data_IF_068036087886
#
_entry.id   IF_068036087886
#
_cell.length_a   1.000
_cell.length_b   1.000
_cell.length_c   1.000
_cell.angle_alpha   90.00
_cell.angle_beta   90.00
_cell.angle_gamma   90.00
#
_symmetry.space_group_name_H-M   'P 1'
#
loop_
_entity.id
_entity.type
_entity.pdbx_description
1 polymer ?
#
# COMPACT_ATOMS: atom_id res chain seq x y z
N UNK A 1 -7.18 11.24 2.56
CA UNK A 1 -7.58 10.34 3.34
C UNK A 1 -9.33 10.13 3.48
N UNK A 2 -9.78 11.28 3.29
CA UNK A 2 -11.56 11.03 3.33
C UNK A 2 -11.42 10.27 1.90
N UNK A 3 -11.50 10.02 0.80
CA UNK A 3 -11.18 9.19 -0.73
C UNK A 3 -10.96 7.82 -0.55
N UNK A 4 -10.09 7.70 0.56
CA UNK A 4 -9.88 5.70 0.80
C UNK A 4 -10.78 5.25 1.78
N UNK A 5 -11.10 6.06 3.10
CA UNK A 5 -12.07 6.02 3.55
C UNK A 5 -13.68 5.59 3.20
N UNK A 6 -14.15 6.88 1.94
CA UNK A 6 -15.54 6.20 1.52
C UNK A 6 -14.71 4.90 0.40
N UNK A 7 -14.12 5.06 0.23
CA UNK A 7 -13.74 3.53 -0.94
C UNK A 7 -13.71 2.41 0.21
N UNK A 8 -13.31 2.33 1.19
CA UNK A 8 -13.34 1.03 2.42
C UNK A 8 -14.69 1.14 2.51
N UNK A 9 -15.90 1.92 2.98
CA UNK A 9 -16.60 1.92 2.98
C UNK A 9 -18.07 1.33 2.36
N UNK A 10 -17.38 1.75 0.79
CA UNK A 10 -18.11 1.16 -0.43
C UNK A 10 -18.04 -0.20 -0.52
N UNK A 11 -16.62 -0.88 -0.38
CA UNK A 11 -15.79 -1.94 -0.40
C UNK A 11 -16.92 -3.07 0.61
N UNK A 12 -16.93 -2.29 2.10
CA UNK A 12 -17.86 -2.99 2.96
C UNK A 12 -19.43 -3.29 2.47
N UNK A 13 -19.93 -2.28 1.53
CA UNK A 13 -21.54 -2.74 1.64
C UNK A 13 -21.52 -3.74 0.28
N UNK A 14 -20.49 -4.18 0.16
CA UNK A 14 -20.73 -5.32 -0.80
C UNK A 14 -20.02 -6.62 -0.35
N UNK A 15 -19.85 -6.35 0.72
CA UNK A 15 -19.56 -7.70 2.05
C UNK A 15 -17.74 -7.72 1.53
N UNK A 16 -16.66 -7.01 1.16
CA UNK A 16 -15.75 -7.17 0.90
C UNK A 16 -15.25 -6.59 2.08
N UNK A 17 -14.15 -7.32 2.49
CA UNK A 17 -13.02 -6.67 3.60
C UNK A 17 -11.88 -5.94 3.24
N UNK A 18 -12.02 -4.73 3.16
CA UNK A 18 -10.79 -3.95 2.53
C UNK A 18 -9.63 -4.16 3.54
N UNK A 19 -8.35 -3.67 3.28
CA UNK A 19 -7.23 -3.73 4.00
C UNK A 19 -6.51 -2.76 4.73
N UNK A 20 -6.54 -2.55 6.02
CA UNK A 20 -6.51 -1.50 6.87
C UNK A 20 -5.19 -0.65 6.14
N UNK A 21 -4.06 -1.33 6.02
CA UNK A 21 -3.18 -0.96 5.52
C UNK A 21 -3.38 -0.48 3.79
N UNK A 22 -2.44 0.69 3.40
CA UNK A 22 -2.89 1.39 2.06
C UNK A 22 -1.69 1.97 1.77
N UNK A 23 -1.07 2.20 0.50
CA UNK A 23 -0.36 2.97 -0.36
C UNK A 23 -0.41 4.52 -0.21
N UNK A 24 0.24 4.81 -0.14
CA UNK A 24 0.17 6.96 -0.11
C UNK A 24 0.78 6.97 -1.73
N UNK A 25 0.17 8.03 -2.05
CA UNK A 25 1.20 8.32 -3.84
C UNK A 25 2.29 8.79 -3.43
N UNK A 26 3.56 8.86 -3.69
CA UNK A 26 4.74 8.63 -3.75
C UNK A 26 5.63 8.64 -4.78
N UNK A 27 6.35 9.54 -5.22
CA UNK A 27 7.08 9.14 -6.71
C UNK A 27 7.97 7.68 -6.63
N UNK A 28 8.19 7.55 -5.26
CA UNK A 28 9.16 6.38 -5.81
C UNK A 28 8.72 4.70 -6.14
N UNK A 29 7.45 5.16 -5.91
CA UNK A 29 6.46 3.71 -6.65
C UNK A 29 6.60 3.73 -8.40
N UNK A 30 6.72 4.76 -8.67
CA UNK A 30 6.91 5.12 -10.20
C UNK A 30 8.44 4.87 -10.67
N UNK A 31 9.23 5.73 -9.61
CA UNK A 31 10.85 5.66 -10.30
C UNK A 31 10.82 4.01 -9.97
N UNK A 32 10.52 3.18 -9.33
CA UNK A 32 10.94 1.96 -9.06
C UNK A 32 10.59 0.96 -10.07
N UNK A 33 9.40 1.28 -10.98
CA UNK A 33 9.00 0.80 -12.17
C UNK A 33 9.72 1.26 -13.01
N UNK A 34 9.99 2.34 -13.38
CA UNK A 34 10.48 2.95 -14.57
C UNK A 34 11.74 2.27 -14.42
N UNK A 35 13.01 1.57 -13.12
CA UNK A 35 13.82 1.22 -13.41
C UNK A 35 14.17 -0.02 -13.25
N UNK A 36 12.81 -0.73 -13.18
CA UNK A 36 12.68 -2.48 -13.25
C UNK A 36 12.54 -2.82 -11.98
N UNK A 37 12.49 -1.97 -10.93
CA UNK A 37 13.10 -2.24 -9.51
C UNK A 37 11.76 -2.42 -8.49
N UNK A 38 12.32 -3.02 -7.59
CA UNK A 38 11.33 -2.48 -6.29
C UNK A 38 11.62 -1.88 -5.28
N UNK A 39 10.52 -1.15 -4.87
CA UNK A 39 10.49 -0.34 -3.96
C UNK A 39 11.74 -0.61 -2.85
N UNK A 40 11.98 -2.05 -2.53
CA UNK A 40 13.10 -2.22 -1.57
C UNK A 40 14.50 -2.16 -2.06
N UNK A 41 14.43 -2.09 -3.42
CA UNK A 41 15.96 -2.43 -4.23
C UNK A 41 16.06 -0.47 -4.04
N UNK A 42 14.95 0.51 -4.23
CA UNK A 42 15.64 1.95 -4.08
C UNK A 42 16.13 1.87 -3.00
N UNK A 43 16.90 2.94 -2.97
CA UNK A 43 17.86 3.47 -2.23
C UNK A 43 17.07 4.67 -1.28
N UNK A 44 16.03 5.00 -1.53
CA UNK A 44 15.02 6.33 -0.87
C UNK A 44 14.04 5.37 -0.76
N UNK A 45 13.63 6.72 0.30
CA UNK A 45 11.99 6.33 1.30
C UNK A 45 11.65 5.07 1.74
N UNK A 46 12.22 4.91 3.18
CA UNK A 46 11.98 3.79 3.98
C UNK A 46 10.25 3.87 4.24
N UNK A 47 9.74 4.81 4.46
CA UNK A 47 8.09 4.77 4.42
C UNK A 47 7.15 4.10 2.94
N UNK A 48 7.52 4.08 1.87
CA UNK A 48 7.14 3.29 0.62
C UNK A 48 7.43 1.81 1.76
N UNK A 49 8.63 1.27 1.61
CA UNK A 49 9.04 0.09 2.07
C UNK A 49 8.05 -0.19 3.35
N UNK A 50 7.67 0.61 4.04
CA UNK A 50 7.47 -0.04 5.52
C UNK A 50 5.75 -0.34 5.10
N UNK A 51 4.67 0.67 4.24
CA UNK A 51 3.75 1.04 3.93
C UNK A 51 3.73 -0.53 3.11
N UNK A 52 4.44 -1.05 2.23
CA UNK A 52 4.42 -2.38 1.66
C UNK A 52 4.66 -3.60 2.48
N UNK A 53 5.56 -3.73 3.42
CA UNK A 53 5.57 -4.74 4.38
C UNK A 53 4.16 -4.68 5.22
N UNK A 54 3.77 -3.41 5.41
CA UNK A 54 2.61 -3.58 6.55
C UNK A 54 1.27 -4.37 5.63
N UNK A 55 1.35 -4.09 4.50
CA UNK A 55 0.37 -4.00 3.83
C UNK A 55 0.62 -6.00 3.83
N UNK A 56 1.27 -6.40 3.27
CA UNK A 56 1.74 -7.72 3.06
C UNK A 56 1.74 -8.75 4.34
N UNK A 57 1.80 -8.12 5.50
CA UNK A 57 2.10 -8.51 6.87
C UNK A 57 0.30 -8.74 7.32
N UNK A 58 -0.53 -7.49 6.51
CA UNK A 58 -1.52 -7.73 7.12
C UNK A 58 -2.73 -8.97 5.91
N UNK A 59 -1.86 -8.79 4.58
CA UNK A 59 -2.38 -9.97 3.99
C UNK A 59 -2.41 -11.28 4.19
N UNK A 60 -0.61 -11.46 4.44
CA UNK A 60 -0.74 -13.01 4.71
C UNK A 60 -1.18 -13.30 6.59
N UNK A 61 -1.99 -12.63 7.13
CA UNK A 61 -2.50 -12.59 8.48
C UNK A 61 -0.92 -12.56 9.56
N UNK A 62 -0.11 -12.19 9.49
CA UNK A 62 1.27 -11.79 9.73
C UNK A 62 0.92 -10.88 11.54
N UNK A 63 -0.43 -10.51 11.34
CA UNK A 63 -0.77 -8.82 12.10
C UNK A 63 -1.84 -9.87 13.11
#
# INVERSE_FOLDING_TARGET
>A
MQRILDAKEACESFDLTPLNNYTCNRNIYDDADENGLSVFEMSSDEKAKQEIEEIAKEFLGEL
#
